data_IF_191665322985
#
_entry.id   IF_191665322985
#
_cell.length_a   1.000
_cell.length_b   1.000
_cell.length_c   1.000
_cell.angle_alpha   90.00
_cell.angle_beta   90.00
_cell.angle_gamma   90.00
#
_symmetry.space_group_name_H-M   'P 1'
#
loop_
_entity.id
_entity.type
_entity.pdbx_description
1 polymer ?
#
# COMPACT_ATOMS: atom_id res chain seq x y z
N UNK A 1 -4.17 -17.04 0.04
CA UNK A 1 -5.68 -18.07 -0.75
C UNK A 1 -5.51 -18.78 -1.54
N UNK A 2 -5.56 -20.13 -1.37
CA UNK A 2 -5.21 -21.30 -2.43
C UNK A 2 -6.14 -20.76 -3.81
N UNK A 3 -6.02 -21.28 -4.58
CA UNK A 3 -6.70 -20.83 -6.02
C UNK A 3 -7.77 -22.06 -6.09
N UNK A 4 -7.92 -22.85 -5.29
CA UNK A 4 -8.96 -23.72 -5.23
C UNK A 4 -10.45 -23.27 -4.49
N UNK A 5 -9.39 -22.87 -2.81
CA UNK A 5 -10.35 -21.93 -2.40
C UNK A 5 -11.25 -20.22 -2.64
N UNK A 6 -10.37 -19.43 -3.54
CA UNK A 6 -10.67 -18.84 -4.36
C UNK A 6 -11.92 -19.25 -5.32
N UNK A 7 -11.81 -20.01 -6.10
CA UNK A 7 -12.70 -20.79 -7.12
C UNK A 7 -14.19 -20.56 -6.48
N UNK A 8 -14.11 -21.89 -5.54
CA UNK A 8 -14.93 -22.25 -5.15
C UNK A 8 -15.83 -21.05 -4.18
N UNK A 9 -15.15 -19.99 -3.44
CA UNK A 9 -15.64 -18.90 -3.18
C UNK A 9 -16.29 -18.22 -4.13
N UNK A 10 -15.68 -17.64 -4.89
CA UNK A 10 -16.00 -16.72 -6.45
C UNK A 10 -17.16 -17.43 -6.92
N UNK A 11 -17.47 -18.51 -7.25
CA UNK A 11 -18.51 -19.42 -7.39
C UNK A 11 -19.83 -18.99 -6.49
N UNK A 12 -19.97 -19.35 -5.46
CA UNK A 12 -20.73 -19.52 -4.36
C UNK A 12 -20.98 -17.81 -4.44
N UNK A 13 -20.32 -17.04 -4.49
CA UNK A 13 -20.49 -15.53 -4.60
C UNK A 13 -21.46 -14.74 -5.61
N UNK A 14 -20.58 -15.46 -6.62
CA UNK A 14 -21.30 -15.21 -8.25
C UNK A 14 -22.61 -15.10 -8.16
N UNK A 15 -22.97 -16.95 -7.75
CA UNK A 15 -24.49 -17.54 -7.34
C UNK A 15 -25.85 -15.84 -6.94
N UNK A 16 -24.76 -15.64 -5.39
CA UNK A 16 -25.68 -14.30 -4.57
C UNK A 16 -25.58 -12.96 -5.75
N UNK A 17 -24.77 -12.82 -6.53
CA UNK A 17 -24.84 -11.85 -7.28
C UNK A 17 -23.71 -10.93 -6.42
N UNK A 18 -22.87 -11.46 -5.56
CA UNK A 18 -22.07 -10.90 -4.97
C UNK A 18 -20.42 -11.07 -5.63
N UNK A 19 -20.51 -11.42 -6.59
CA UNK A 19 -19.45 -12.15 -7.42
C UNK A 19 -18.14 -11.22 -7.56
N UNK A 20 -18.81 -10.03 -8.21
CA UNK A 20 -17.94 -8.88 -8.97
C UNK A 20 -16.95 -8.71 -7.97
N UNK A 21 -18.07 -8.27 -6.63
CA UNK A 21 -17.40 -7.56 -5.31
C UNK A 21 -15.83 -8.33 -4.77
N UNK A 22 -16.31 -9.36 -4.31
CA UNK A 22 -15.79 -10.82 -4.09
C UNK A 22 -14.67 -10.86 -4.53
N UNK A 23 -14.43 -10.66 -6.31
CA UNK A 23 -13.51 -10.32 -6.54
C UNK A 23 -12.77 -9.53 -6.33
N UNK A 24 -12.56 -8.26 -6.79
CA UNK A 24 -12.51 -7.04 -6.19
C UNK A 24 -11.77 -7.00 -5.12
N UNK A 25 -12.06 -7.46 -4.03
CA UNK A 25 -11.36 -7.35 -2.51
C UNK A 25 -10.52 -8.44 -2.25
N UNK A 26 -10.25 -9.80 -3.55
CA UNK A 26 -9.59 -10.73 -3.59
C UNK A 26 -8.24 -9.69 -4.06
N UNK A 27 -8.15 -9.62 -5.37
CA UNK A 27 -7.41 -8.64 -6.01
C UNK A 27 -6.89 -7.65 -5.39
N UNK A 28 -7.58 -6.81 -4.55
CA UNK A 28 -6.78 -5.81 -4.00
C UNK A 28 -6.42 -6.39 -2.58
N UNK A 29 -6.56 -7.17 -2.37
CA UNK A 29 -5.75 -7.77 -1.02
C UNK A 29 -4.65 -8.39 -1.42
N UNK A 30 -4.71 -9.36 -2.62
CA UNK A 30 -3.12 -10.23 -3.08
C UNK A 30 -3.01 -9.19 -3.24
N UNK A 31 -2.99 -8.05 -4.37
CA UNK A 31 -1.57 -6.91 -4.53
C UNK A 31 -1.34 -6.16 -3.01
N UNK A 32 -2.16 -5.59 -2.06
CA UNK A 32 -1.52 -5.43 -0.85
C UNK A 32 -0.68 -6.51 -0.29
N UNK A 33 -0.66 -7.21 -0.48
CA UNK A 33 0.07 -8.70 0.31
C UNK A 33 1.68 -8.33 -0.63
N UNK A 34 1.28 -9.14 -1.62
CA UNK A 34 2.52 -8.71 -2.96
C UNK A 34 3.56 -7.59 -3.05
N UNK A 35 2.71 -6.44 -2.72
CA UNK A 35 3.49 -4.82 -2.55
C UNK A 35 4.53 -4.68 -0.87
N UNK A 36 3.60 -5.56 0.24
CA UNK A 36 3.96 -5.03 1.30
C UNK A 36 5.30 -6.06 1.75
N UNK A 37 5.38 -7.07 0.66
CA UNK A 37 6.35 -8.43 0.98
C UNK A 37 7.73 -8.06 -0.08
N UNK A 38 6.93 -6.64 -0.44
CA UNK A 38 8.26 -6.47 -2.08
C UNK A 38 9.05 -5.39 -1.55
N UNK A 39 10.46 -5.94 -1.16
CA UNK A 39 11.67 -4.51 -0.35
C UNK A 39 11.47 -3.65 -0.86
N UNK A 40 12.02 -3.72 -2.00
CA UNK A 40 12.11 -2.82 -3.16
C UNK A 40 11.13 -1.51 -3.69
N UNK A 41 9.88 -2.10 -3.19
CA UNK A 41 8.53 -1.19 -3.82
C UNK A 41 8.88 -0.63 -2.29
N UNK A 42 8.84 -1.12 -1.13
CA UNK A 42 8.76 -0.68 -0.06
C UNK A 42 9.71 0.70 0.59
N UNK A 43 10.86 0.31 0.21
CA UNK A 43 11.91 1.29 -0.28
C UNK A 43 11.92 2.30 -0.80
N UNK A 44 11.14 2.10 -1.95
CA UNK A 44 11.41 3.09 -2.76
C UNK A 44 9.80 4.17 -2.66
N UNK A 45 8.80 3.31 -1.80
CA UNK A 45 7.95 4.11 -1.25
C UNK A 45 8.41 4.82 -0.37
N UNK A 46 8.99 4.53 0.88
CA UNK A 46 10.22 5.26 2.03
C UNK A 46 10.69 6.28 1.30
N UNK A 47 11.34 6.42 0.27
CA UNK A 47 12.59 7.22 -0.14
C UNK A 47 11.59 8.41 -0.92
N UNK A 48 10.55 8.08 -1.76
CA UNK A 48 9.68 9.03 -1.86
C UNK A 48 8.87 10.07 -0.99
N UNK A 49 8.47 9.46 0.19
CA UNK A 49 7.86 9.88 1.07
C UNK A 49 9.19 10.35 2.10
N UNK A 50 9.91 10.20 1.91
CA UNK A 50 11.29 11.53 2.70
C UNK A 50 11.93 12.25 1.69
N UNK A 51 11.79 11.71 0.61
CA UNK A 51 12.00 13.34 -0.37
C UNK A 51 11.04 14.30 -0.11
N UNK A 52 9.89 13.77 -0.67
CA UNK A 52 8.47 14.96 -0.22
C UNK A 52 8.66 15.66 1.30
N UNK A 53 9.25 14.72 2.07
CA UNK A 53 8.74 15.53 3.55
C UNK A 53 10.55 16.48 3.74
N UNK A 54 11.53 16.38 2.51
CA UNK A 54 12.81 16.99 2.61
C UNK A 54 12.76 18.26 1.51
N UNK A 55 11.81 18.00 0.23
CA UNK A 55 11.51 19.12 -0.21
C UNK A 55 10.28 19.62 -0.43
N UNK A 56 9.66 19.19 0.32
CA UNK A 56 8.56 20.38 1.06
C UNK A 56 8.94 22.03 1.40
N UNK A 57 9.00 23.32 1.13
CA UNK A 57 9.31 24.02 0.90
C UNK A 57 8.72 24.73 2.18
N UNK A 58 7.90 23.84 3.39
CA UNK A 58 7.39 24.16 4.17
C UNK A 58 8.02 25.07 4.84
N UNK A 59 8.30 26.07 5.70
CA UNK A 59 9.07 26.59 6.93
C UNK A 59 8.57 26.43 7.82
N UNK A 60 8.32 25.25 8.45
CA UNK A 60 8.04 24.43 9.49
C UNK A 60 8.91 23.23 9.91
N UNK A 61 9.69 22.55 8.69
CA UNK A 61 10.12 21.69 9.01
C UNK A 61 12.02 22.01 8.60
N UNK A 62 11.84 22.76 7.65
CA UNK A 62 13.47 22.91 7.57
C UNK A 62 14.15 23.76 8.65
N UNK A 63 13.05 24.74 9.22
CA UNK A 63 13.57 25.41 10.54
C UNK A 63 13.74 24.33 11.63
N UNK A 64 12.71 23.81 11.75
CA UNK A 64 13.16 22.42 12.93
C UNK A 64 14.33 21.50 12.58
N UNK A 65 14.68 20.87 11.46
CA UNK A 65 16.18 20.17 10.98
C UNK A 65 17.04 21.00 11.39
N UNK A 66 17.11 22.56 10.83
CA UNK A 66 18.49 22.95 11.40
C UNK A 66 18.28 23.92 12.62
N UNK A 67 17.37 23.91 13.52
CA UNK A 67 17.42 23.77 15.59
C UNK A 67 18.25 22.54 15.70
N UNK A 68 17.17 21.59 15.22
CA UNK A 68 18.52 20.10 15.43
C UNK A 68 19.68 20.00 15.54
N UNK A 69 20.26 20.53 13.88
CA UNK A 69 21.61 19.85 13.81
C UNK A 69 22.49 21.27 14.01
N UNK A 70 21.67 22.26 14.45
CA UNK A 70 22.81 23.15 15.03
C UNK A 70 23.23 23.37 16.56
N UNK A 71 22.79 22.20 17.35
CA UNK A 71 22.91 21.63 18.62
C UNK A 71 23.86 20.68 18.60
#
# INVERSE_FOLDING_TARGET
ITFENFLNTAKDKTFKGEGLNYFKDIIKGTIATELQQNDDFINQVYTKILNKFLNDDSSSISTTYSKVKDK
#
